data_IF_489241496509
#
_entry.id   IF_489241496509
#
_cell.length_a   1.000
_cell.length_b   1.000
_cell.length_c   1.000
_cell.angle_alpha   90.00
_cell.angle_beta   90.00
_cell.angle_gamma   90.00
#
_symmetry.space_group_name_H-M   'P 1'
#
loop_
_entity.id
_entity.type
_entity.pdbx_description
1 polymer ?
#
# COMPACT_ATOMS: atom_id res chain seq x y z
N UNK A 1 -96.40 29.77 -44.54
CA UNK A 1 -96.64 29.23 -43.09
C UNK A 1 -96.79 29.79 -42.14
N UNK A 2 -97.58 29.90 -41.48
CA UNK A 2 -98.04 31.21 -40.31
C UNK A 2 -96.78 31.10 -39.33
N UNK A 3 -96.60 32.48 -38.83
CA UNK A 3 -96.19 32.59 -38.03
C UNK A 3 -96.18 31.90 -36.40
N UNK A 4 -96.05 30.89 -36.27
CA UNK A 4 -96.56 30.51 -35.48
C UNK A 4 -95.79 30.59 -33.98
N UNK A 5 -96.11 30.69 -32.66
CA UNK A 5 -95.60 30.39 -31.47
C UNK A 5 -93.88 29.81 -31.58
N UNK A 6 -94.17 28.72 -32.06
CA UNK A 6 -92.60 27.26 -32.09
C UNK A 6 -91.95 28.98 -32.73
N UNK A 7 -92.03 29.29 -33.33
CA UNK A 7 -90.63 29.77 -34.21
C UNK A 7 -90.04 30.96 -33.00
N UNK A 8 -91.04 31.34 -31.76
CA UNK A 8 -90.29 32.27 -30.81
C UNK A 8 -89.80 31.26 -29.83
N UNK A 9 -90.75 30.14 -29.45
CA UNK A 9 -89.53 29.25 -28.61
C UNK A 9 -88.57 28.13 -29.36
N UNK A 10 -88.49 28.49 -30.60
CA UNK A 10 -87.12 28.05 -31.16
C UNK A 10 -86.13 29.09 -30.99
N UNK A 11 -86.36 30.25 -31.29
CA UNK A 11 -85.15 31.54 -31.08
C UNK A 11 -85.34 31.33 -29.49
N UNK A 12 -85.95 31.48 -28.50
CA UNK A 12 -85.30 31.30 -27.32
C UNK A 12 -84.63 30.18 -26.74
N UNK A 13 -84.90 28.92 -27.30
CA UNK A 13 -84.17 27.98 -27.47
C UNK A 13 -82.72 27.91 -27.96
N UNK A 14 -82.42 28.16 -28.97
CA UNK A 14 -81.42 28.95 -29.32
C UNK A 14 -80.62 30.16 -28.97
N UNK A 15 -81.22 30.79 -28.40
CA UNK A 15 -80.09 32.16 -27.61
C UNK A 15 -79.90 31.16 -26.60
N UNK A 16 -80.49 30.41 -25.91
CA UNK A 16 -80.21 29.77 -24.41
C UNK A 16 -79.34 28.45 -24.59
N UNK A 17 -79.33 27.96 -25.94
CA UNK A 17 -77.79 27.16 -26.38
C UNK A 17 -76.89 27.59 -26.44
N UNK A 18 -76.76 29.24 -27.37
CA UNK A 18 -75.81 29.90 -27.78
C UNK A 18 -75.25 30.50 -26.55
N UNK A 19 -75.82 30.31 -25.21
CA UNK A 19 -75.52 31.28 -24.15
C UNK A 19 -74.73 29.93 -22.90
N UNK A 20 -75.78 29.01 -23.35
CA UNK A 20 -74.62 27.94 -22.45
C UNK A 20 -72.98 27.37 -23.28
N UNK A 21 -73.01 27.87 -24.36
CA UNK A 21 -71.86 27.14 -24.92
C UNK A 21 -71.22 28.41 -24.70
N UNK A 22 -71.26 29.38 -24.78
CA UNK A 22 -70.64 30.68 -24.21
C UNK A 22 -69.91 30.49 -23.23
N UNK A 23 -70.79 30.29 -22.26
CA UNK A 23 -70.17 30.40 -20.31
C UNK A 23 -69.99 28.95 -20.27
N UNK A 24 -70.22 27.68 -20.97
CA UNK A 24 -69.62 26.59 -19.85
C UNK A 24 -68.53 25.50 -20.86
N UNK A 25 -68.86 25.85 -22.28
CA UNK A 25 -68.04 24.73 -23.42
C UNK A 25 -66.72 25.57 -23.81
N UNK A 26 -66.53 27.43 -23.92
CA UNK A 26 -65.95 27.45 -24.88
C UNK A 26 -64.78 27.67 -23.84
N UNK A 27 -64.95 28.40 -22.72
CA UNK A 27 -64.01 28.53 -21.55
C UNK A 27 -63.02 27.03 -20.94
N UNK A 28 -63.94 25.80 -21.34
CA UNK A 28 -63.12 24.95 -21.15
C UNK A 28 -62.44 24.53 -22.08
N UNK A 29 -62.16 24.88 -23.52
CA UNK A 29 -61.77 24.37 -24.81
C UNK A 29 -60.47 25.14 -24.64
N UNK A 30 -60.77 26.41 -24.54
CA UNK A 30 -59.41 27.33 -24.28
C UNK A 30 -58.68 26.85 -23.34
N UNK A 31 -59.28 26.22 -22.24
CA UNK A 31 -58.21 26.30 -21.02
C UNK A 31 -57.02 24.70 -21.41
N UNK A 32 -58.23 23.97 -22.13
CA UNK A 32 -57.05 22.95 -22.37
C UNK A 32 -56.17 22.73 -23.86
N UNK A 33 -56.18 23.83 -24.13
CA UNK A 33 -55.22 24.62 -25.46
C UNK A 33 -54.20 25.32 -24.94
N UNK A 34 -54.75 25.95 -24.01
CA UNK A 34 -53.53 27.08 -23.17
C UNK A 34 -53.00 26.18 -22.50
N UNK A 35 -53.21 24.70 -21.54
CA UNK A 35 -52.35 24.51 -20.96
C UNK A 35 -51.32 23.33 -21.83
N UNK A 36 -52.09 23.04 -23.03
CA UNK A 36 -51.57 22.34 -23.79
C UNK A 36 -50.22 23.35 -24.11
N UNK A 37 -50.09 24.47 -24.93
CA UNK A 37 -49.39 25.76 -24.95
C UNK A 37 -48.73 25.79 -23.72
N UNK A 38 -48.96 25.92 -22.84
CA UNK A 38 -47.68 26.51 -21.64
C UNK A 38 -47.22 24.67 -21.53
N UNK A 39 -47.07 23.50 -21.35
CA UNK A 39 -46.79 22.68 -21.40
C UNK A 39 -45.80 22.52 -22.45
N UNK A 40 -45.59 22.68 -23.51
CA UNK A 40 -44.62 22.91 -25.11
C UNK A 40 -43.67 23.37 -24.44
N UNK A 41 -44.21 25.08 -23.93
CA UNK A 41 -43.48 25.92 -23.89
C UNK A 41 -41.81 25.77 -22.92
N UNK A 42 -42.91 25.00 -21.83
CA UNK A 42 -42.20 24.96 -20.39
C UNK A 42 -41.08 23.98 -20.98
N UNK A 43 -41.38 22.44 -21.41
CA UNK A 43 -40.83 21.57 -21.73
C UNK A 43 -39.98 21.71 -22.82
N UNK A 44 -40.15 22.90 -23.96
CA UNK A 44 -38.82 23.12 -24.69
C UNK A 44 -37.73 23.80 -23.93
N UNK A 45 -37.89 24.93 -22.60
CA UNK A 45 -37.30 25.59 -22.00
C UNK A 45 -37.03 24.70 -21.27
N UNK A 46 -37.05 23.74 -20.71
CA UNK A 46 -36.73 22.09 -19.23
C UNK A 46 -35.60 21.75 -20.44
N UNK A 47 -35.94 21.77 -22.09
CA UNK A 47 -35.01 20.72 -23.06
C UNK A 47 -33.55 21.87 -23.13
N UNK A 48 -33.49 22.94 -23.56
CA UNK A 48 -32.56 24.22 -23.62
C UNK A 48 -31.20 23.86 -22.43
N UNK A 49 -32.64 24.07 -20.95
CA UNK A 49 -31.69 24.19 -19.70
C UNK A 49 -31.02 22.62 -19.55
N UNK A 50 -31.29 21.83 -19.58
CA UNK A 50 -30.60 20.30 -19.98
C UNK A 50 -29.61 20.06 -20.76
N UNK A 51 -29.65 20.69 -22.16
CA UNK A 51 -28.60 20.66 -22.80
C UNK A 51 -27.03 21.47 -22.33
N UNK A 52 -27.70 22.60 -22.12
CA UNK A 52 -26.75 23.35 -20.56
C UNK A 52 -26.26 22.40 -19.83
N UNK A 53 -27.18 22.23 -18.67
CA UNK A 53 -26.21 21.04 -17.84
C UNK A 53 -25.35 20.31 -17.92
N UNK A 54 -25.84 19.35 -19.29
CA UNK A 54 -25.59 18.63 -20.19
C UNK A 54 -23.38 19.07 -20.51
N UNK A 55 -23.85 20.05 -20.87
CA UNK A 55 -22.34 20.93 -21.63
C UNK A 55 -21.68 20.85 -20.33
N UNK A 56 -21.92 21.86 -19.33
CA UNK A 56 -21.59 22.04 -18.12
C UNK A 56 -21.31 20.21 -17.63
N UNK A 57 -22.09 19.69 -17.21
CA UNK A 57 -21.66 18.40 -16.37
C UNK A 57 -20.46 17.80 -17.29
N UNK A 58 -20.47 17.77 -18.54
CA UNK A 58 -19.23 17.40 -19.30
C UNK A 58 -17.79 17.63 -18.89
N UNK A 59 -18.25 19.34 -19.30
CA UNK A 59 -16.14 19.97 -19.40
C UNK A 59 -16.32 19.94 -17.50
N UNK A 60 -17.25 19.76 -16.64
CA UNK A 60 -16.85 19.57 -15.61
C UNK A 60 -15.94 18.04 -15.37
N UNK A 61 -16.58 17.23 -15.31
CA UNK A 61 -16.29 15.50 -15.77
C UNK A 61 -14.80 15.70 -16.15
N UNK A 62 -14.79 16.09 -17.55
CA UNK A 62 -13.30 16.45 -18.44
C UNK A 62 -12.67 16.85 -17.37
N UNK A 63 -13.06 18.01 -16.65
CA UNK A 63 -11.35 18.63 -16.00
C UNK A 63 -11.31 17.88 -14.32
N UNK A 64 -12.29 17.52 -13.73
CA UNK A 64 -12.00 16.02 -12.74
C UNK A 64 -11.19 14.81 -13.07
N UNK A 65 -11.37 14.52 -14.44
CA UNK A 65 -10.54 13.45 -15.24
C UNK A 65 -9.04 14.18 -15.25
N UNK A 66 -9.36 14.86 -15.85
CA UNK A 66 -7.31 15.85 -15.96
C UNK A 66 -7.02 15.82 -14.82
N UNK A 67 -7.72 16.20 -13.73
CA UNK A 67 -7.37 16.76 -12.70
C UNK A 67 -7.05 15.61 -11.81
N UNK A 68 -7.49 14.51 -11.89
CA UNK A 68 -7.45 13.02 -10.92
C UNK A 68 -6.14 12.80 -11.63
N UNK A 69 -5.84 12.60 -12.93
CA UNK A 69 -4.75 11.96 -13.63
C UNK A 69 -3.40 12.49 -13.63
N UNK A 70 -3.28 14.05 -12.88
CA UNK A 70 -2.01 14.62 -12.54
C UNK A 70 -1.91 14.80 -11.24
N UNK A 71 -2.73 14.24 -10.35
CA UNK A 71 -2.67 13.85 -9.26
C UNK A 71 -2.31 12.83 -8.88
N UNK A 72 -3.04 11.28 -9.70
CA UNK A 72 -2.20 10.12 -9.82
C UNK A 72 -0.99 10.48 -10.13
N UNK A 73 -0.46 11.27 -11.53
CA UNK A 73 1.36 11.19 -11.80
C UNK A 73 2.03 11.85 -10.34
N UNK A 74 1.60 12.75 -9.90
CA UNK A 74 2.32 13.28 -8.85
C UNK A 74 2.61 12.48 -7.12
N UNK A 75 1.63 11.60 -7.02
CA UNK A 75 1.62 10.30 -6.21
C UNK A 75 2.64 9.57 -6.60
N UNK A 76 2.37 9.22 -7.96
CA UNK A 76 3.36 8.26 -8.35
C UNK A 76 5.22 8.87 -8.58
N UNK A 77 5.25 10.08 -8.66
CA UNK A 77 6.09 10.86 -8.66
C UNK A 77 6.77 10.64 -6.95
N UNK A 78 5.79 11.33 -6.58
CA UNK A 78 6.09 11.67 -4.67
C UNK A 78 6.73 9.77 -4.10
N UNK A 79 5.82 8.92 -4.48
CA UNK A 79 6.09 7.30 -4.40
C UNK A 79 7.36 7.45 -4.77
N UNK A 80 7.80 7.36 -5.66
CA UNK A 80 9.28 7.18 -6.42
C UNK A 80 10.43 7.95 -5.58
N UNK A 81 10.12 9.26 -5.38
CA UNK A 81 10.88 10.03 -4.55
C UNK A 81 11.40 9.24 -3.08
N UNK A 82 10.27 8.86 -2.79
CA UNK A 82 10.32 8.37 -0.79
C UNK A 82 10.86 6.82 -1.19
N UNK A 83 10.91 6.45 -2.34
CA UNK A 83 11.29 5.08 -2.68
C UNK A 83 12.85 5.34 -2.24
N UNK A 84 13.54 5.97 -3.15
CA UNK A 84 14.68 6.21 -3.41
C UNK A 84 14.83 6.58 -1.90
N UNK A 85 14.42 7.12 -1.39
CA UNK A 85 15.13 7.68 0.02
C UNK A 85 15.10 6.47 0.69
N UNK A 86 14.03 5.78 0.96
CA UNK A 86 14.25 4.59 1.43
C UNK A 86 14.98 3.47 1.39
N UNK A 87 15.50 3.35 -0.19
CA UNK A 87 16.60 2.55 -0.98
C UNK A 87 17.59 3.13 -0.19
N UNK A 88 18.19 4.40 0.16
CA UNK A 88 19.36 5.11 0.22
C UNK A 88 19.87 4.66 1.54
N UNK A 89 18.52 5.15 2.68
CA UNK A 89 18.77 4.51 4.87
C UNK A 89 18.84 3.00 4.54
N UNK A 90 18.19 2.29 3.80
CA UNK A 90 18.45 0.79 3.79
C UNK A 90 19.65 0.51 3.72
N UNK A 91 20.31 1.29 2.78
CA UNK A 91 22.07 1.01 1.76
C UNK A 91 22.66 1.14 3.27
N UNK A 92 22.58 2.96 3.78
CA UNK A 92 23.41 2.93 4.38
C UNK A 92 22.79 1.88 6.08
N UNK A 93 22.32 1.34 6.66
CA UNK A 93 21.67 0.84 7.62
C UNK A 93 22.65 -0.34 7.24
N UNK A 94 22.27 -1.32 6.64
CA UNK A 94 22.99 -2.13 6.11
C UNK A 94 24.66 -1.94 6.10
N UNK A 95 25.28 -0.92 5.48
CA UNK A 95 26.86 -0.86 5.95
C UNK A 95 26.90 -0.52 7.28
N UNK A 96 26.17 -0.15 8.14
CA UNK A 96 26.35 0.50 9.41
C UNK A 96 26.63 -0.76 10.15
N UNK A 97 25.13 -1.72 9.94
CA UNK A 97 24.88 -3.10 10.60
C UNK A 97 26.51 -3.95 9.68
N UNK A 98 26.97 -4.35 8.57
CA UNK A 98 28.02 -5.09 8.20
C UNK A 98 29.09 -4.65 9.19
N UNK A 99 29.62 -3.09 9.12
CA UNK A 99 30.57 -2.54 9.89
C UNK A 99 30.97 -3.53 11.47
N UNK A 100 29.53 -3.40 12.09
CA UNK A 100 29.26 -4.06 13.29
C UNK A 100 29.33 -5.35 13.38
N UNK A 101 29.13 -6.19 12.42
CA UNK A 101 29.85 -7.67 12.51
C UNK A 101 31.02 -8.21 12.07
N UNK A 102 31.46 -7.58 10.91
CA UNK A 102 32.63 -7.31 10.49
C UNK A 102 33.62 -7.16 12.26
N UNK A 103 33.62 -6.23 12.77
CA UNK A 103 34.49 -5.29 14.00
C UNK A 103 33.61 -6.86 15.54
N UNK A 104 32.52 -7.10 15.56
CA UNK A 104 32.13 -8.55 16.52
C UNK A 104 33.09 -9.62 16.16
N UNK A 105 33.11 -10.11 14.87
CA UNK A 105 33.95 -11.19 14.04
C UNK A 105 35.24 -11.15 14.48
N UNK A 106 36.09 -9.80 14.18
CA UNK A 106 37.53 -9.63 14.53
C UNK A 106 37.45 -9.57 16.17
N UNK A 107 36.65 -9.45 16.99
CA UNK A 107 36.75 -9.61 18.20
C UNK A 107 36.56 -10.80 18.99
N UNK A 108 35.72 -11.78 18.22
CA UNK A 108 35.33 -13.19 18.23
C UNK A 108 36.83 -13.41 17.95
N UNK A 109 37.50 -13.63 16.86
CA UNK A 109 38.83 -14.46 16.54
C UNK A 109 39.63 -13.84 17.41
N UNK A 110 39.85 -12.72 18.17
CA UNK A 110 40.78 -12.39 19.34
C UNK A 110 41.01 -13.07 20.00
N UNK A 111 39.59 -13.59 20.77
CA UNK A 111 39.15 -14.44 21.75
C UNK A 111 39.44 -16.24 21.63
N UNK A 112 39.30 -16.12 20.74
CA UNK A 112 39.68 -17.47 20.01
C UNK A 112 41.13 -17.83 19.84
N UNK A 113 41.97 -17.18 19.23
CA UNK A 113 43.46 -16.74 19.16
C UNK A 113 43.99 -17.19 21.04
N UNK A 114 43.19 -16.46 21.48
CA UNK A 114 43.99 -16.54 23.06
C UNK A 114 43.49 -17.54 23.95
N UNK A 115 42.39 -18.25 23.41
CA UNK A 115 41.62 -19.53 23.70
C UNK A 115 43.01 -20.76 23.20
N UNK A 116 42.88 -20.59 21.71
CA UNK A 116 43.75 -21.63 21.56
C UNK A 116 45.41 -21.93 22.05
N UNK A 117 45.93 -20.09 22.16
CA UNK A 117 47.19 -20.34 22.66
C UNK A 117 47.42 -20.64 24.19
N UNK A 118 45.86 -20.54 25.00
CA UNK A 118 46.05 -21.37 26.38
C UNK A 118 45.80 -22.80 26.09
N UNK A 119 45.18 -23.29 25.11
CA UNK A 119 44.52 -24.73 24.92
C UNK A 119 46.15 -25.42 24.57
N UNK A 120 46.99 -24.65 23.49
CA UNK A 120 48.41 -25.10 23.32
C UNK A 120 48.71 -25.00 24.45
N UNK A 121 49.47 -24.31 25.28
CA UNK A 121 49.95 -24.11 26.27
C UNK A 121 49.92 -25.14 27.22
N UNK A 122 48.72 -25.28 27.80
CA UNK A 122 48.52 -26.66 28.33
C UNK A 122 48.93 -28.17 27.50
N UNK A 123 48.53 -28.11 26.56
CA UNK A 123 48.81 -29.52 25.38
C UNK A 123 50.39 -29.94 25.61
N UNK A 124 51.76 -28.48 25.43
CA UNK A 124 52.78 -28.29 25.65
C UNK A 124 53.33 -28.73 26.99
N UNK A 125 52.62 -28.63 27.92
CA UNK A 125 52.45 -28.37 29.54
C UNK A 125 52.72 -29.77 29.65
N UNK A 126 51.73 -30.65 29.43
CA UNK A 126 51.49 -32.18 29.73
C UNK A 126 52.56 -33.14 28.71
N UNK A 127 52.90 -32.68 27.84
CA UNK A 127 53.86 -33.52 26.90
C UNK A 127 55.16 -33.02 27.76
N UNK A 128 55.37 -32.18 28.28
CA UNK A 128 56.90 -31.67 28.85
C UNK A 128 56.55 -32.56 30.14
N UNK A 129 55.96 -32.54 30.79
CA UNK A 129 56.18 -33.23 31.98
C UNK A 129 55.69 -34.72 31.73
N UNK A 130 55.20 -35.55 30.41
CA UNK A 130 55.53 -37.05 29.94
C UNK A 130 56.90 -37.19 29.92
N UNK A 131 57.82 -36.16 28.87
CA UNK A 131 58.58 -36.38 28.60
C UNK A 131 60.13 -36.43 29.79
N UNK A 132 59.56 -35.43 30.60
CA UNK A 132 60.48 -35.55 32.01
C UNK A 132 60.20 -36.38 33.07
N UNK A 133 59.40 -37.25 32.73
CA UNK A 133 58.78 -38.40 33.74
C UNK A 133 60.05 -39.66 32.86
N UNK A 134 59.48 -39.71 30.90
CA UNK A 134 60.43 -40.86 30.47
C UNK A 134 62.24 -40.40 31.02
N UNK A 135 62.23 -39.39 30.76
CA UNK A 135 63.48 -38.99 30.80
C UNK A 135 64.81 -39.54 32.25
N UNK A 136 63.38 -39.03 33.29
CA UNK A 136 64.12 -39.85 34.81
C UNK A 136 63.97 -40.94 34.82
N UNK A 137 62.52 -41.47 34.30
CA UNK A 137 62.97 -43.36 34.28
C UNK A 137 64.05 -43.99 33.39
N UNK A 138 64.73 -43.37 32.52
CA UNK A 138 65.89 -43.24 31.72
C UNK A 138 67.10 -43.32 32.22
N UNK A 139 67.24 -42.07 33.55
CA UNK A 139 68.08 -42.00 34.38
C UNK A 139 68.32 -42.85 35.26
N UNK A 140 67.04 -43.22 35.94
CA UNK A 140 67.27 -44.06 37.04
C UNK A 140 67.48 -45.12 36.89
N UNK A 141 67.08 -45.97 35.45
CA UNK A 141 67.71 -47.05 34.79
C UNK A 141 69.12 -47.78 34.57
N UNK A 142 69.51 -46.06 34.02
CA UNK A 142 71.22 -46.22 33.99
C UNK A 142 71.88 -46.16 35.50
N UNK A 143 71.27 -45.40 36.31
CA UNK A 143 72.36 -45.33 37.58
C UNK A 143 71.84 -47.18 38.34
N UNK A 144 70.56 -47.38 38.18
CA UNK A 144 70.42 -48.97 38.46
C UNK A 144 71.24 -49.99 38.03
N UNK A 145 71.35 -50.06 36.04
CA UNK A 145 72.72 -50.28 36.07
C UNK A 145 73.78 -50.70 36.12
N UNK A 146 74.41 -49.09 36.62
CA UNK A 146 75.61 -48.86 37.34
C UNK A 146 75.74 -49.12 38.56
N UNK A 147 74.37 -49.31 39.92
CA UNK A 147 74.61 -49.92 40.70
C UNK A 147 74.72 -51.06 40.68
N UNK A 148 74.06 -52.05 39.71
CA UNK A 148 74.34 -53.59 39.60
C UNK A 148 75.52 -54.08 39.09
N UNK A 149 76.43 -53.66 38.14
CA UNK A 149 77.65 -53.48 37.79
C UNK A 149 78.63 -53.62 38.80
N UNK A 150 78.22 -52.61 39.77
CA UNK A 150 79.36 -52.38 41.14
C UNK A 150 78.86 -52.93 41.90
N UNK A 151 77.74 -53.84 41.81
CA UNK A 151 77.64 -54.45 43.08
C UNK A 151 78.10 -56.21 42.37
N UNK A 152 77.98 -56.34 40.96
CA UNK A 152 78.66 -57.85 40.63
C UNK A 152 80.20 -57.52 40.93
N UNK A 153 80.88 -56.38 40.45
CA UNK A 153 82.18 -56.44 40.92
C UNK A 153 82.49 -56.02 42.34
N UNK A 154 81.78 -55.74 43.39
CA UNK A 154 82.11 -55.74 44.93
C UNK A 154 81.50 -57.29 45.36
N UNK A 155 80.75 -58.41 44.46
CA UNK A 155 80.85 -59.92 44.61
C UNK A 155 81.56 -61.05 44.45
N UNK A 156 82.89 -60.26 43.86
CA UNK A 156 83.72 -61.39 43.21
C UNK A 156 85.14 -60.75 44.11
#
# INVERSE_FOLDING_TARGET
MNLNATILGQMISFILFIWFCMKYIWPKIILIIEDRQKMIVQEFSNIEKQKENLKIMYNESKKIINQSKKEAINIIKQANQEKVIILEKAILSAMKKKKQVLLQAQSEIKIQEIQLKKKLTNEISTLVSIMTKKILVQFINQKNQKYDIENMIKNL
#
